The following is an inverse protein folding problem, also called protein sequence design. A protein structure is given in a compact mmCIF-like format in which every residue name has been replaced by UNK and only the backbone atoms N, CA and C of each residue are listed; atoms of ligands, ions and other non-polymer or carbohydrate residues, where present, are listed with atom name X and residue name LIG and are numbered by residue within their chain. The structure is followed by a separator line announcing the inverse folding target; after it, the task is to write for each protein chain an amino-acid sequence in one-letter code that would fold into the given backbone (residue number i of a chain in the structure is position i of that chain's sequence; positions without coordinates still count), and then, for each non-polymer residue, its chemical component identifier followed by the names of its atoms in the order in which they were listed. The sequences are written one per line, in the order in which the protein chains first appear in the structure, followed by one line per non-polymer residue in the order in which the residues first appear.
data_IF_435577176424
#
_entry.id   IF_435577176424
#
_cell.length_a   1.000
_cell.length_b   1.000
_cell.length_c   1.000
_cell.angle_alpha   90.00
_cell.angle_beta   90.00
_cell.angle_gamma   90.00
#
_symmetry.space_group_name_H-M   'P 1'
#
loop_
_entity.id
_entity.type
_entity.pdbx_description
1 polymer ?
#
# COMPACT_ATOMS: atom_id res chain seq x y z
N UNK A 1 9.39 -4.62 -1.66
CA UNK A 1 9.70 -3.53 -0.56
C UNK A 1 8.56 -2.62 -0.94
N UNK A 2 7.46 -2.41 0.50
CA UNK A 2 6.90 -1.75 0.53
C UNK A 2 7.07 -0.42 1.87
N UNK A 3 6.37 0.55 2.26
CA UNK A 3 6.30 1.74 3.07
C UNK A 3 5.16 1.82 3.57
N UNK A 4 4.65 1.77 4.63
CA UNK A 4 3.47 2.57 4.84
C UNK A 4 3.15 3.30 6.40
N UNK A 5 2.76 4.37 6.01
CA UNK A 5 2.53 5.50 7.05
C UNK A 5 1.80 5.82 7.03
N UNK A 6 0.82 6.67 8.66
CA UNK A 6 -0.55 6.09 8.72
C UNK A 6 -0.32 7.60 9.86
N UNK A 7 0.60 8.87 9.78
CA UNK A 7 0.39 10.24 10.60
C UNK A 7 -0.41 11.06 10.69
N UNK A 8 -0.34 12.03 11.67
CA UNK A 8 -1.00 13.08 11.74
C UNK A 8 -1.06 14.51 10.87
N UNK A 9 0.62 14.11 10.32
CA UNK A 9 1.84 14.92 10.15
C UNK A 9 1.83 14.65 8.11
N UNK A 10 2.29 15.89 7.58
CA UNK A 10 3.04 16.04 6.33
C UNK A 10 3.68 15.22 6.09
N UNK A 11 4.22 14.06 6.30
CA UNK A 11 5.12 13.12 6.66
C UNK A 11 5.01 12.03 5.36
N UNK A 12 3.31 11.85 4.28
CA UNK A 12 3.24 11.88 3.33
C UNK A 12 4.13 12.07 1.74
N UNK A 13 4.27 13.43 1.48
CA UNK A 13 4.81 13.62 0.84
C UNK A 13 6.58 13.21 0.76
N UNK A 14 7.12 13.06 1.68
CA UNK A 14 8.40 13.07 1.84
C UNK A 14 8.53 11.71 1.96
N UNK A 15 8.14 10.91 2.31
CA UNK A 15 7.93 9.30 2.00
C UNK A 15 7.94 8.82 0.94
N UNK A 16 6.77 9.69 0.11
CA UNK A 16 7.03 9.18 -1.27
C UNK A 16 8.00 9.77 -2.09
N UNK A 17 8.39 10.73 -1.79
CA UNK A 17 10.05 11.37 -2.78
C UNK A 17 11.05 10.73 -2.19
N UNK A 18 11.50 10.30 -1.23
CA UNK A 18 12.42 9.33 -0.96
C UNK A 18 12.15 7.94 -1.34
N UNK A 19 10.99 7.32 -1.91
CA UNK A 19 10.13 6.41 -2.17
C UNK A 19 11.25 5.88 -3.57
N UNK A 20 10.93 7.19 -4.27
CA UNK A 20 11.21 7.64 -5.98
C UNK A 20 12.59 6.57 -6.18
N UNK A 21 13.83 6.85 -5.16
CA UNK A 21 15.09 6.49 -5.25
C UNK A 21 14.93 4.90 -6.09
N UNK A 22 14.60 3.87 -5.19
CA UNK A 22 14.19 2.35 -5.33
C UNK A 22 12.74 2.06 -5.88
N UNK A 23 11.95 2.85 -6.07
CA UNK A 23 10.79 2.73 -6.54
C UNK A 23 10.12 1.86 -6.07
N UNK A 24 9.99 1.53 -4.54
CA UNK A 24 8.97 0.92 -3.65
C UNK A 24 7.45 1.28 -3.61
N UNK A 25 7.00 1.09 -3.13
CA UNK A 25 5.49 0.78 -3.09
C UNK A 25 5.01 1.81 -1.93
N UNK A 26 4.46 2.56 -1.69
CA UNK A 26 3.88 3.22 -0.37
C UNK A 26 2.50 3.45 -0.47
N UNK A 27 2.26 3.63 0.50
CA UNK A 27 0.74 3.56 1.49
C UNK A 27 0.77 4.54 2.32
N UNK A 28 0.15 5.60 2.17
CA UNK A 28 0.57 6.93 3.00
C UNK A 28 -1.16 7.08 2.86
N UNK A 29 -1.69 8.23 4.36
CA UNK A 29 -2.78 8.71 4.56
C UNK A 29 -2.62 9.89 4.42
N UNK A 30 -2.05 11.27 4.02
CA UNK A 30 -1.92 12.20 4.12
C UNK A 30 -2.56 13.15 4.75
N UNK A 31 -2.12 12.99 6.23
CA UNK A 31 -2.49 13.22 7.36
C UNK A 31 -3.94 13.15 7.46
N UNK A 32 -5.12 12.33 6.54
CA UNK A 32 -6.21 12.06 7.39
C UNK A 32 -6.41 10.43 7.85
N UNK A 33 -7.36 11.26 8.56
CA UNK A 33 -7.46 9.95 9.40
C UNK A 33 -8.22 8.75 8.99
N UNK A 34 -7.67 7.73 9.65
CA UNK A 34 -8.48 6.50 9.21
C UNK A 34 -9.34 5.59 10.01
N UNK A 35 -10.32 5.44 10.26
CA UNK A 35 -11.16 4.65 11.07
C UNK A 35 -10.45 2.96 11.64
N UNK A 36 -9.82 3.16 12.37
CA UNK A 36 -8.86 1.61 12.77
C UNK A 36 -9.78 1.12 13.22
N UNK A 37 -10.96 1.46 14.03
CA UNK A 37 -11.48 0.65 14.96
C UNK A 37 -12.90 0.16 14.16
N UNK A 38 -13.39 1.09 13.10
CA UNK A 38 -14.52 0.43 12.33
C UNK A 38 -14.12 -0.63 10.82
N UNK A 39 -14.57 -0.99 10.16
CA UNK A 39 -14.64 -1.58 8.66
C UNK A 39 -13.41 -1.23 7.98
N UNK A 40 -12.80 0.20 8.50
CA UNK A 40 -11.70 0.52 7.53
C UNK A 40 -10.31 0.68 8.18
N UNK A 41 -10.38 -0.04 9.59
CA UNK A 41 -9.04 -0.85 9.85
C UNK A 41 -8.64 -2.24 9.81
N UNK A 42 -9.44 -3.03 8.51
CA UNK A 42 -9.57 -3.80 8.55
C UNK A 42 -9.38 -4.51 6.81
N UNK A 43 -9.20 -5.61 6.52
CA UNK A 43 -9.73 -6.19 5.02
C UNK A 43 -8.57 -6.43 3.76
N UNK A 44 -9.77 -6.43 2.86
CA UNK A 44 -9.05 -6.61 1.58
C UNK A 44 -7.71 -5.66 0.97
N UNK A 45 -7.94 -4.32 1.57
CA UNK A 45 -7.06 -2.96 1.06
C UNK A 45 -6.11 -3.75 1.78
N UNK A 46 -5.91 -4.09 2.98
CA UNK A 46 -4.02 -4.29 3.78
C UNK A 46 -3.97 -5.55 2.54
N UNK A 47 -4.48 -6.34 2.14
CA UNK A 47 -4.07 -7.66 1.69
C UNK A 47 -3.75 -7.48 0.21
N UNK A 48 -4.26 -6.49 -0.33
CA UNK A 48 -3.84 -5.98 -1.55
C UNK A 48 -2.32 -4.77 -1.49
N UNK A 49 -2.45 -4.51 -0.34
CA UNK A 49 -0.97 -3.60 -0.10
C UNK A 49 0.23 -4.65 0.29
N UNK A 50 -0.29 -5.61 0.56
CA UNK A 50 0.62 -6.31 1.20
C UNK A 50 1.05 -7.64 0.38
N UNK A 51 0.63 -7.52 -0.54
CA UNK A 51 0.33 -8.66 -2.18
C UNK A 51 0.91 -7.95 -3.37
N UNK A 52 1.85 -9.04 -3.99
CA UNK A 52 1.73 -8.54 -5.35
C UNK A 52 1.48 -9.80 -6.29
N UNK A 53 0.60 -9.30 -7.65
CA UNK A 53 0.07 -10.26 -8.19
C UNK A 53 1.28 -10.74 -9.63
N UNK A 54 1.12 -12.07 -9.29
CA UNK A 54 2.23 -13.28 -10.28
C UNK A 54 1.48 -13.67 -11.25
N UNK A 55 1.43 -13.07 -12.57
CA UNK A 55 1.05 -14.00 -13.12
C UNK A 55 1.52 -15.31 -14.21
N UNK A 56 0.98 -15.83 -14.00
CA UNK A 56 1.73 -16.88 -14.92
C UNK A 56 0.93 -17.45 -15.79
N UNK A 57 0.92 -17.81 -17.01
CA UNK A 57 0.32 -18.50 -18.29
C UNK A 57 1.28 -19.94 -18.79
N UNK A 58 -0.26 -20.81 -18.21
CA UNK A 58 0.32 -22.28 -18.55
C UNK A 58 -0.59 -22.32 -19.80
N UNK A 59 -0.02 -23.64 -20.57
CA UNK A 59 -0.91 -24.12 -21.87
C UNK A 59 -2.25 -24.59 -21.33
N UNK A 60 -2.92 -24.38 -21.53
CA UNK A 60 -4.54 -25.28 -21.62
C UNK A 60 -4.66 -25.47 -22.94
N UNK A 61 -5.06 -26.63 -22.81
CA UNK A 61 -5.75 -27.89 -23.92
C UNK A 61 -7.68 -27.92 -24.00
N UNK A 62 -8.13 -27.63 -25.18
CA UNK A 62 -9.70 -28.10 -25.34
C UNK A 62 -9.90 -29.38 -24.84
#
# INVERSE_FOLDING_TARGET
DAVWSFSSTDLSEEIERNSASNLKRTWVNNARDRDWFGLAGEGREFLAQATEVKNIWVPYGE
#
